data_IF_552483558889
#
_entry.id   IF_552483558889
#
_cell.length_a   1.000
_cell.length_b   1.000
_cell.length_c   1.000
_cell.angle_alpha   90.00
_cell.angle_beta   90.00
_cell.angle_gamma   90.00
#
_symmetry.space_group_name_H-M   'P 1'
#
loop_
_entity.id
_entity.type
_entity.pdbx_description
1 polymer ?
#
# COMPACT_ATOMS: atom_id res chain seq x y z
N UNK A 1 -14.23 -6.18 -1.68
CA UNK A 1 -13.92 -5.55 -3.19
C UNK A 1 -13.30 -4.41 -2.75
N UNK A 2 -12.25 -3.87 -3.36
CA UNK A 2 -11.95 -2.23 -3.11
C UNK A 2 -12.38 -2.21 -4.92
N UNK A 3 -12.52 -0.53 -4.64
CA UNK A 3 -13.40 -0.12 -5.69
C UNK A 3 -12.87 0.00 -7.31
N UNK A 4 -11.40 -0.30 -7.22
CA UNK A 4 -10.71 -0.41 -8.23
C UNK A 4 -9.08 -1.22 -8.68
N UNK A 5 -8.77 -1.17 -9.49
CA UNK A 5 -7.33 -2.42 -9.43
C UNK A 5 -6.29 -1.53 -9.36
N UNK A 6 -4.94 -1.89 -9.27
CA UNK A 6 -4.00 -1.36 -9.55
C UNK A 6 -3.59 -0.73 -10.37
N UNK A 7 -3.96 -1.45 -11.67
CA UNK A 7 -3.81 -0.43 -13.16
C UNK A 7 -5.02 1.06 -13.25
N UNK A 8 -5.75 0.85 -12.94
CA UNK A 8 -6.50 1.64 -13.01
C UNK A 8 -5.77 3.01 -11.82
N UNK A 9 -5.59 2.36 -10.61
CA UNK A 9 -4.81 3.88 -10.11
C UNK A 9 -3.71 4.14 -11.11
N UNK A 10 -3.10 3.04 -11.38
CA UNK A 10 -1.47 4.08 -12.23
C UNK A 10 -2.37 5.27 -13.44
N UNK A 11 -3.06 4.58 -13.74
CA UNK A 11 -3.94 5.40 -15.18
C UNK A 11 -4.54 6.64 -14.74
N UNK A 12 -4.41 7.11 -13.35
CA UNK A 12 -5.23 8.41 -12.93
C UNK A 12 -4.47 9.41 -13.51
N UNK A 13 -5.64 10.56 -14.37
CA UNK A 13 -5.03 11.38 -15.11
C UNK A 13 -4.20 11.97 -13.79
N UNK A 14 -2.77 12.73 -14.03
CA UNK A 14 -1.57 13.33 -13.09
C UNK A 14 -1.09 12.80 -12.25
N UNK A 15 -0.79 11.29 -12.56
CA UNK A 15 -0.09 10.68 -11.01
C UNK A 15 0.90 9.81 -11.94
N UNK A 16 1.08 10.37 -13.46
CA UNK A 16 1.89 9.73 -13.53
C UNK A 16 3.51 10.58 -13.73
N UNK A 17 3.35 11.46 -12.65
CA UNK A 17 4.52 11.89 -12.40
C UNK A 17 4.85 11.69 -10.87
N UNK A 18 4.03 10.90 -10.49
CA UNK A 18 4.26 10.72 -8.84
C UNK A 18 5.40 9.56 -8.70
N UNK A 19 6.14 9.34 -8.00
CA UNK A 19 7.59 8.39 -8.12
C UNK A 19 7.00 7.31 -7.25
N UNK A 20 6.09 6.55 -6.74
CA UNK A 20 4.67 5.39 -6.86
C UNK A 20 4.78 4.94 -8.10
N UNK A 21 4.21 5.50 -8.87
CA UNK A 21 3.44 5.13 -10.03
C UNK A 21 4.65 4.95 -10.82
N UNK A 22 5.35 6.06 -11.16
CA UNK A 22 7.24 5.47 -11.67
C UNK A 22 7.90 4.42 -11.65
N UNK A 23 7.65 3.95 -10.55
CA UNK A 23 8.67 3.08 -9.80
C UNK A 23 8.13 1.61 -9.41
N UNK A 24 6.49 1.44 -9.90
CA UNK A 24 5.64 0.60 -9.55
C UNK A 24 5.78 -0.04 -8.21
N UNK A 25 5.71 0.96 -7.24
CA UNK A 25 5.33 0.82 -5.80
C UNK A 25 4.04 1.38 -5.25
N UNK A 26 3.40 0.49 -6.03
CA UNK A 26 2.01 0.17 -5.64
C UNK A 26 1.22 -0.58 -4.86
N UNK A 27 1.09 -0.65 -3.51
CA UNK A 27 0.80 -2.14 -2.47
C UNK A 27 -0.91 -1.87 -2.17
N UNK A 28 -1.16 -3.18 -2.45
CA UNK A 28 -2.74 -3.41 -1.39
C UNK A 28 -2.44 -3.22 0.02
N UNK A 29 -3.29 -2.59 0.81
CA UNK A 29 -3.61 -3.21 2.41
C UNK A 29 -4.94 -3.19 2.27
N UNK A 30 -5.05 -4.04 3.69
CA UNK A 30 -6.38 -4.52 4.42
C UNK A 30 -6.83 -3.36 4.94
N UNK A 31 -8.42 -2.49 4.19
CA UNK A 31 -8.37 -1.83 4.99
C UNK A 31 -9.12 -2.37 6.33
N UNK A 32 -9.67 -3.36 6.50
CA UNK A 32 -9.84 -4.04 7.89
C UNK A 32 -9.35 -4.10 9.07
N UNK A 33 -7.70 -3.89 8.46
CA UNK A 33 -6.64 -3.69 9.73
C UNK A 33 -6.17 -2.29 10.02
N UNK A 34 -6.50 -1.42 8.67
CA UNK A 34 -5.92 0.06 8.69
C UNK A 34 -6.91 0.56 9.73
N UNK A 35 -8.38 0.40 9.38
CA UNK A 35 -9.63 1.36 9.85
C UNK A 35 -10.17 0.93 11.02
N UNK A 36 -9.73 0.26 11.67
CA UNK A 36 -9.98 -0.39 13.59
C UNK A 36 -8.25 -0.45 14.10
N UNK A 37 -8.06 0.86 14.23
CA UNK A 37 -7.15 0.96 15.37
C UNK A 37 -7.48 0.72 16.58
N UNK A 38 -7.78 -0.36 17.14
CA UNK A 38 -8.05 -1.46 18.20
C UNK A 38 -6.97 -2.46 18.12
N UNK A 39 -7.05 -3.27 18.61
CA UNK A 39 -6.02 -4.22 18.66
C UNK A 39 -4.79 -4.61 17.34
N UNK A 40 -5.67 -4.11 16.31
CA UNK A 40 -5.41 -4.28 14.73
C UNK A 40 -4.13 -3.42 14.68
N UNK A 41 -3.97 -2.88 15.54
CA UNK A 41 -2.84 -1.16 15.33
C UNK A 41 -1.46 -1.94 14.51
N UNK A 42 -1.23 -3.06 15.27
CA UNK A 42 0.19 -3.44 14.92
C UNK A 42 0.06 -4.20 13.81
N UNK A 43 -0.89 -5.14 13.30
CA UNK A 43 -0.94 -6.17 12.15
C UNK A 43 -1.16 -4.63 11.54
N UNK A 44 -1.79 -3.45 11.22
CA UNK A 44 -1.43 -2.43 9.93
C UNK A 44 -0.04 -1.94 10.33
N UNK A 45 0.74 -1.62 11.09
CA UNK A 45 1.83 -1.22 11.50
C UNK A 45 2.62 -2.20 10.90
N UNK A 46 3.00 -3.20 11.44
CA UNK A 46 3.78 -4.71 10.25
C UNK A 46 3.37 -4.62 9.12
N UNK A 47 2.22 -4.44 8.58
CA UNK A 47 2.01 -4.33 6.96
C UNK A 47 2.36 -3.36 6.80
N UNK A 48 2.66 -2.39 6.69
CA UNK A 48 3.46 -0.97 6.26
C UNK A 48 4.51 -0.64 6.25
N UNK A 49 5.33 -1.70 7.62
CA UNK A 49 6.79 -1.49 7.69
C UNK A 49 7.65 -2.25 6.75
N UNK A 50 6.92 -3.58 6.12
CA UNK A 50 7.10 -4.10 5.33
C UNK A 50 7.09 -3.51 3.81
N UNK A 51 5.70 -2.84 3.38
CA UNK A 51 6.37 -2.01 2.44
C UNK A 51 7.20 -1.02 2.29
N UNK A 52 7.21 -0.25 3.30
CA UNK A 52 8.15 0.92 3.35
C UNK A 52 9.87 0.60 3.52
N UNK A 53 10.19 -0.95 4.17
CA UNK A 53 11.25 -1.22 4.78
C UNK A 53 12.06 -2.47 3.87
N UNK A 54 11.84 -3.06 2.80
CA UNK A 54 11.34 -4.31 2.18
C UNK A 54 13.13 -5.00 2.05
N UNK A 55 14.18 -3.58 2.26
CA UNK A 55 15.66 -4.22 2.79
C UNK A 55 16.02 -4.41 4.04
N UNK A 56 14.50 -4.30 5.30
CA UNK A 56 14.67 -4.85 6.90
C UNK A 56 14.11 -6.51 6.63
N UNK A 57 13.12 -6.31 6.09
CA UNK A 57 11.60 -7.00 5.92
C UNK A 57 12.00 -8.39 4.50
N UNK A 58 12.64 -8.27 4.02
CA UNK A 58 12.81 -9.00 2.84
C UNK A 58 11.62 -9.31 2.07
N UNK A 59 10.93 -8.66 2.15
CA UNK A 59 9.29 -8.25 1.47
C UNK A 59 8.45 -7.42 1.64
N UNK A 60 8.01 -6.65 0.19
CA UNK A 60 6.84 -6.09 0.53
C UNK A 60 5.98 -6.36 1.62
#
# INVERSE_FOLDING_TARGET
>A
NFYETIQAVKERPGWDSISAVQNDAIYEINADIVSRTGPRLVDALEAIAKMVHPEIFGQP
#
